data_IF_249563400452
#
_entry.id   IF_249563400452
#
_cell.length_a   1.000
_cell.length_b   1.000
_cell.length_c   1.000
_cell.angle_alpha   90.00
_cell.angle_beta   90.00
_cell.angle_gamma   90.00
#
_symmetry.space_group_name_H-M   'P 1'
#
loop_
_entity.id
_entity.type
_entity.pdbx_description
1 polymer ?
#
# COMPACT_ATOMS: atom_id res chain seq x y z
N UNK A 1 37.56 -21.67 -82.40
CA UNK A 1 36.66 -20.18 -82.55
C UNK A 1 35.42 -20.47 -81.54
N UNK A 2 34.98 -19.71 -80.75
CA UNK A 2 33.79 -19.10 -80.33
C UNK A 2 34.13 -19.03 -78.80
N UNK A 3 34.79 -18.01 -78.13
CA UNK A 3 34.56 -17.32 -76.46
C UNK A 3 33.14 -16.95 -76.76
N UNK A 4 32.52 -16.98 -75.74
CA UNK A 4 31.46 -16.19 -75.48
C UNK A 4 31.48 -15.24 -74.43
N UNK A 5 31.44 -13.86 -74.53
CA UNK A 5 31.38 -12.82 -73.63
C UNK A 5 30.33 -13.07 -72.54
N UNK A 6 30.44 -13.40 -71.31
CA UNK A 6 29.31 -12.76 -70.54
C UNK A 6 29.61 -11.02 -69.82
N UNK A 7 28.77 -10.40 -69.98
CA UNK A 7 28.49 -9.13 -69.74
C UNK A 7 28.25 -9.31 -67.84
N UNK A 8 29.02 -8.56 -66.78
CA UNK A 8 28.63 -8.98 -65.82
C UNK A 8 27.62 -7.12 -65.37
N UNK A 9 26.54 -7.11 -65.10
CA UNK A 9 25.79 -6.18 -64.72
C UNK A 9 26.09 -5.86 -63.37
N UNK A 10 27.23 -4.60 -62.87
CA UNK A 10 26.95 -4.88 -61.35
C UNK A 10 25.91 -3.34 -61.11
N UNK A 11 25.17 -3.84 -60.43
CA UNK A 11 24.00 -3.14 -59.51
C UNK A 11 24.38 -2.34 -58.42
N UNK A 12 24.99 -1.68 -58.39
CA UNK A 12 24.76 -0.67 -57.04
C UNK A 12 23.63 -0.85 -56.33
N UNK A 13 24.14 -1.39 -55.27
CA UNK A 13 22.56 -1.23 -54.35
C UNK A 13 23.04 -0.24 -53.17
N UNK A 14 22.43 0.93 -53.41
CA UNK A 14 21.99 1.81 -52.36
C UNK A 14 21.67 1.49 -51.23
N UNK A 15 22.72 1.78 -49.91
CA UNK A 15 21.67 1.50 -48.93
C UNK A 15 21.43 2.85 -48.54
N UNK A 16 20.24 2.84 -48.40
CA UNK A 16 19.34 3.95 -47.55
C UNK A 16 19.36 3.48 -46.06
N UNK A 17 19.76 4.27 -45.40
CA UNK A 17 20.09 4.08 -44.43
C UNK A 17 18.52 4.97 -43.42
N UNK A 18 17.75 3.75 -43.06
CA UNK A 18 16.65 4.76 -42.53
C UNK A 18 16.54 4.34 -41.15
N UNK A 19 17.18 5.56 -40.44
CA UNK A 19 17.06 6.26 -39.09
C UNK A 19 15.61 5.95 -38.81
N UNK A 20 15.08 5.04 -37.90
CA UNK A 20 13.98 5.05 -37.41
C UNK A 20 13.33 6.30 -36.56
N UNK A 21 12.53 6.94 -36.42
CA UNK A 21 12.49 8.67 -35.60
C UNK A 21 12.68 7.88 -34.00
N UNK A 22 13.94 8.34 -33.50
CA UNK A 22 13.90 7.96 -31.90
C UNK A 22 12.76 8.04 -31.22
N UNK A 23 11.45 7.87 -31.04
CA UNK A 23 10.11 7.83 -29.81
C UNK A 23 10.71 8.74 -29.11
N UNK A 24 10.00 10.45 -28.95
CA UNK A 24 10.49 11.29 -28.10
C UNK A 24 9.65 10.23 -26.79
N UNK A 25 10.44 10.32 -25.79
CA UNK A 25 10.09 9.71 -24.53
C UNK A 25 9.17 10.85 -24.21
N UNK A 26 8.03 10.03 -24.09
CA UNK A 26 6.59 10.78 -23.44
C UNK A 26 6.77 11.30 -22.32
N UNK A 27 6.79 12.48 -21.27
CA UNK A 27 6.64 12.32 -20.35
C UNK A 27 5.39 11.63 -19.68
N UNK A 28 5.77 10.82 -17.94
CA UNK A 28 4.70 10.15 -17.85
C UNK A 28 3.69 11.24 -17.37
N UNK A 29 2.54 10.91 -17.44
CA UNK A 29 1.20 11.53 -17.48
C UNK A 29 0.05 10.86 -16.26
N UNK A 30 0.11 11.94 -15.40
CA UNK A 30 -1.01 11.31 -14.18
C UNK A 30 -2.73 11.69 -14.48
N UNK A 31 -3.43 11.29 -14.14
CA UNK A 31 -4.84 11.46 -13.89
C UNK A 31 -5.23 11.35 -12.49
N UNK A 32 -5.81 11.89 -11.31
CA UNK A 32 -5.81 12.19 -10.07
C UNK A 32 -7.35 11.40 -9.68
N UNK A 33 -7.48 10.79 -8.82
CA UNK A 33 -8.87 10.68 -8.58
C UNK A 33 -9.23 10.27 -7.00
N UNK A 34 -10.25 10.60 -5.74
CA UNK A 34 -10.32 10.57 -5.19
C UNK A 34 -10.98 9.40 -4.15
N UNK A 35 -10.09 8.56 -3.63
CA UNK A 35 -10.42 7.47 -2.84
C UNK A 35 -9.93 7.13 -2.08
N UNK A 36 -10.33 7.39 -0.53
CA UNK A 36 -10.08 7.15 0.56
C UNK A 36 -10.08 5.73 0.96
N UNK A 37 -9.05 4.82 1.37
CA UNK A 37 -8.89 3.30 1.69
C UNK A 37 -9.38 2.60 0.44
N UNK A 38 -8.46 2.89 -0.70
CA UNK A 38 -8.49 1.84 -1.60
C UNK A 38 -7.50 0.78 -1.27
N UNK A 39 -8.44 0.25 -1.77
CA UNK A 39 -8.38 -1.56 -1.94
C UNK A 39 -8.31 -2.17 -3.37
N UNK A 40 -7.11 -2.60 -3.68
CA UNK A 40 -6.69 -2.81 -5.26
C UNK A 40 -7.75 -4.27 -5.70
N UNK A 41 -7.88 -4.07 -6.71
CA UNK A 41 -7.86 -5.91 -7.61
C UNK A 41 -7.57 -5.65 -9.11
N UNK A 42 -7.28 -6.42 -9.50
CA UNK A 42 -7.06 -6.58 -10.88
C UNK A 42 -7.78 -7.28 -11.65
N UNK A 43 -8.58 -6.89 -12.97
CA UNK A 43 -9.35 -7.98 -13.79
C UNK A 43 -9.16 -7.50 -15.49
N UNK A 44 -8.52 -8.39 -15.51
CA UNK A 44 -8.03 -8.40 -17.24
C UNK A 44 -7.16 -7.55 -16.93
N UNK A 45 -7.10 -6.83 -17.93
CA UNK A 45 -5.75 -5.84 -18.09
C UNK A 45 -6.54 -4.30 -17.55
N UNK A 46 -7.58 -4.17 -16.56
CA UNK A 46 -7.60 -3.14 -16.02
C UNK A 46 -7.39 -3.47 -14.23
N UNK A 47 -6.80 -2.12 -13.97
CA UNK A 47 -6.90 -2.43 -11.89
C UNK A 47 -8.46 -1.94 -11.56
N UNK A 48 -8.90 -1.74 -10.75
CA UNK A 48 -9.53 -0.96 -9.85
C UNK A 48 -8.89 -1.04 -8.57
N UNK A 49 -9.37 0.14 -7.83
CA UNK A 49 -9.66 0.27 -6.38
C UNK A 49 -10.97 0.95 -6.01
N UNK A 50 -11.54 -0.08 -5.21
CA UNK A 50 -12.54 0.64 -4.00
C UNK A 50 -12.27 1.07 -2.63
N UNK A 51 -13.05 2.13 -2.05
CA UNK A 51 -12.88 2.49 -1.20
C UNK A 51 -14.06 3.01 0.06
N UNK A 52 -13.92 3.33 0.96
CA UNK A 52 -15.03 4.59 1.78
C UNK A 52 -15.78 5.33 1.13
N UNK A 53 -16.64 5.50 1.58
CA UNK A 53 -17.74 5.97 0.77
C UNK A 53 -18.56 5.17 -0.45
N UNK A 54 -18.42 3.93 -0.60
CA UNK A 54 -18.47 3.53 -2.06
C UNK A 54 -17.51 4.41 -3.27
N UNK A 55 -16.64 4.92 -2.51
CA UNK A 55 -15.60 5.17 -3.90
C UNK A 55 -14.33 4.48 -4.66
N UNK A 56 -14.78 4.21 -6.15
CA UNK A 56 -14.17 3.20 -6.58
C UNK A 56 -13.82 4.04 -8.24
N UNK A 57 -12.42 3.83 -8.71
CA UNK A 57 -11.50 4.28 -10.02
C UNK A 57 -11.19 3.02 -10.51
N UNK A 58 -10.72 3.24 -11.86
CA UNK A 58 -9.75 2.69 -12.40
C UNK A 58 -8.71 2.88 -13.26
N UNK A 59 -7.84 2.19 -13.88
CA UNK A 59 -6.83 2.37 -14.26
C UNK A 59 -6.11 1.24 -15.18
N UNK A 60 -5.70 1.59 -16.47
CA UNK A 60 -5.26 0.36 -17.26
C UNK A 60 -3.49 0.42 -16.98
N UNK A 61 -2.79 1.45 -16.48
CA UNK A 61 -1.49 1.54 -16.23
C UNK A 61 -1.24 2.01 -14.95
N UNK A 62 -2.00 2.22 -13.57
CA UNK A 62 -2.02 2.90 -12.35
C UNK A 62 -1.28 3.62 -12.25
N UNK A 63 -1.32 4.66 -13.17
CA UNK A 63 -0.78 6.13 -13.16
C UNK A 63 -2.04 7.32 -13.48
N UNK A 64 -3.07 6.62 -14.35
CA UNK A 64 -4.08 7.39 -15.07
C UNK A 64 -5.20 6.62 -14.63
N UNK A 65 -6.13 7.15 -13.57
CA UNK A 65 -7.09 6.71 -13.17
C UNK A 65 -8.30 7.49 -13.88
N UNK A 66 -9.53 6.95 -13.76
CA UNK A 66 -11.04 7.13 -14.12
C UNK A 66 -11.67 7.49 -12.99
N UNK A 67 -12.38 7.98 -12.07
CA UNK A 67 -13.73 7.76 -11.43
C UNK A 67 -14.43 7.34 -11.76
N UNK A 68 -15.34 6.36 -11.08
CA UNK A 68 -16.33 5.98 -11.19
C UNK A 68 -17.13 5.95 -10.27
N UNK A 69 -17.12 6.13 -9.09
CA UNK A 69 -18.44 5.96 -8.11
C UNK A 69 -17.01 7.10 -6.80
N UNK A 70 -17.98 7.85 -6.21
CA UNK A 70 -17.44 8.42 -5.16
C UNK A 70 -18.17 9.21 -3.64
N UNK A 71 -19.54 8.89 -3.59
CA UNK A 71 -20.55 8.75 -2.37
C UNK A 71 -21.09 7.37 -2.29
N UNK A 72 -21.62 7.50 -1.46
CA UNK A 72 -23.07 6.40 -0.84
C UNK A 72 -24.54 7.43 -0.45
N UNK A 73 -25.18 6.70 -2.37
CA UNK A 73 -26.14 7.87 -3.14
C UNK A 73 -27.07 6.31 -3.29
N UNK A 74 -28.23 6.68 -3.77
CA UNK A 74 -29.28 5.39 -4.17
C UNK A 74 -29.05 5.62 -5.85
N UNK A 75 -28.33 6.19 -6.75
CA UNK A 75 -27.64 6.40 -7.99
C UNK A 75 -26.19 5.56 -8.51
N UNK A 76 -25.65 5.14 -7.53
CA UNK A 76 -25.04 4.71 -7.28
C UNK A 76 -24.05 3.65 -8.30
N UNK A 77 -23.43 3.87 -9.22
CA UNK A 77 -23.31 2.38 -10.03
C UNK A 77 -22.85 0.90 -9.15
N UNK A 78 -22.71 0.83 -8.08
CA UNK A 78 -21.93 -0.38 -7.51
C UNK A 78 -23.02 -0.92 -6.61
N UNK A 79 -24.12 -0.37 -6.52
CA UNK A 79 -24.83 -0.45 -5.71
C UNK A 79 -26.26 0.11 -5.72
N UNK A 80 -27.19 0.51 -6.58
CA UNK A 80 -28.34 1.21 -7.14
C UNK A 80 -29.15 1.07 -5.70
N UNK A 81 -29.72 2.22 -5.53
CA UNK A 81 -30.35 2.16 -3.78
C UNK A 81 -29.73 1.45 -2.33
N UNK A 82 -28.80 2.00 -2.51
CA UNK A 82 -27.85 1.20 -1.80
C UNK A 82 -28.29 1.02 -0.39
N UNK A 83 -29.34 2.47 0.11
CA UNK A 83 -29.52 2.21 1.56
C UNK A 83 -30.89 1.78 1.94
N UNK A 84 -31.77 1.19 0.91
CA UNK A 84 -32.74 -0.01 0.61
C UNK A 84 -32.25 -1.86 0.95
N UNK A 85 -30.98 -1.77 -0.14
CA UNK A 85 -30.33 -2.90 -0.38
C UNK A 85 -29.43 -3.49 0.81
N UNK A 86 -28.98 -2.16 1.33
CA UNK A 86 -28.01 -2.17 3.00
C UNK A 86 -28.28 -1.89 3.92
N UNK A 87 -29.88 -1.78 3.97
CA UNK A 87 -30.53 -1.29 5.15
C UNK A 87 -30.41 -1.61 6.44
N UNK A 88 -29.91 -2.93 6.80
CA UNK A 88 -29.69 -3.21 7.69
C UNK A 88 -27.96 -3.47 8.56
N UNK A 89 -27.18 -2.46 7.79
CA UNK A 89 -25.94 -2.28 7.90
C UNK A 89 -26.26 -0.51 8.59
N UNK A 90 -26.91 -0.17 7.70
CA UNK A 90 -26.82 1.65 7.87
C UNK A 90 -27.70 1.59 9.41
N UNK A 91 -28.99 0.65 9.88
CA UNK A 91 -29.74 0.87 10.73
C UNK A 91 -28.65 0.86 12.29
N UNK A 92 -28.08 -0.76 11.89
CA UNK A 92 -27.09 -0.91 13.11
C UNK A 92 -26.09 -0.24 13.25
N UNK A 93 -25.57 0.73 12.41
CA UNK A 93 -24.21 1.64 12.47
C UNK A 93 -24.47 2.62 12.59
N UNK A 94 -26.09 2.96 12.77
CA UNK A 94 -26.46 4.55 12.81
C UNK A 94 -25.10 5.79 11.75
N UNK A 95 -25.29 5.51 10.64
CA UNK A 95 -24.63 5.46 9.32
C UNK A 95 -25.12 6.30 8.15
N UNK A 96 -25.07 6.64 7.63
CA UNK A 96 -25.65 7.00 6.38
C UNK A 96 -24.12 6.94 4.86
N UNK A 97 -22.89 6.12 5.63
CA UNK A 97 -21.83 6.23 4.68
C UNK A 97 -21.41 4.89 5.47
N UNK A 98 -20.42 4.43 4.20
CA UNK A 98 -19.52 2.88 4.45
C UNK A 98 -18.15 3.36 4.95
N UNK A 99 -17.88 2.48 5.08
CA UNK A 99 -16.15 2.86 5.10
C UNK A 99 -15.20 1.94 4.44
N UNK A 100 -14.25 1.35 4.74
CA UNK A 100 -13.18 0.85 3.53
C UNK A 100 -13.84 -1.03 3.12
N UNK A 101 -14.31 -0.49 1.98
CA UNK A 101 -14.58 -2.05 1.23
C UNK A 101 -13.25 -3.10 0.66
N UNK A 102 -13.53 -4.37 1.02
CA UNK A 102 -12.24 -4.84 -0.73
C UNK A 102 -13.23 -5.95 -1.46
N UNK A 103 -12.96 -5.86 -2.30
CA UNK A 103 -13.19 -6.95 -3.19
C UNK A 103 -12.92 -7.42 -3.80
N UNK A 104 -13.18 -9.17 -3.87
CA UNK A 104 -12.63 -10.49 -4.05
C UNK A 104 -13.20 -10.95 -4.95
N UNK A 105 -12.63 -11.51 -6.62
CA UNK A 105 -12.90 -12.93 -6.88
C UNK A 105 -12.74 -14.17 -6.40
N UNK A 106 -13.76 -14.23 -6.25
CA UNK A 106 -13.61 -16.27 -5.93
C UNK A 106 -13.72 -17.27 -7.20
N UNK A 107 -13.53 -19.02 -6.83
CA UNK A 107 -13.48 -19.29 -7.17
C UNK A 107 -14.92 -19.70 -8.58
N UNK A 108 -16.21 -19.07 -8.30
CA UNK A 108 -17.22 -18.62 -8.76
C UNK A 108 -17.08 -17.85 -10.44
N UNK A 109 -15.82 -17.23 -10.44
CA UNK A 109 -15.76 -16.09 -11.05
C UNK A 109 -16.55 -14.67 -10.80
N UNK A 110 -17.33 -14.57 -9.66
CA UNK A 110 -18.06 -13.62 -9.38
C UNK A 110 -17.28 -12.56 -8.16
N UNK A 111 -17.49 -11.20 -8.07
CA UNK A 111 -16.80 -10.53 -7.50
C UNK A 111 -17.91 -10.27 -5.98
N UNK A 112 -16.90 -9.85 -4.75
CA UNK A 112 -17.57 -10.70 -3.84
C UNK A 112 -16.77 -8.92 -3.01
N UNK A 113 -18.12 -8.08 -2.77
CA UNK A 113 -17.82 -6.90 -2.33
C UNK A 113 -17.86 -7.08 -0.43
N UNK A 114 -16.98 -7.25 0.16
CA UNK A 114 -17.23 -7.40 1.47
C UNK A 114 -16.87 -5.54 2.02
N UNK A 115 -18.29 -5.30 2.45
CA UNK A 115 -18.62 -3.90 2.86
C UNK A 115 -19.10 -3.79 4.54
N UNK A 116 -18.94 -2.40 4.96
CA UNK A 116 -19.08 -2.47 6.47
C UNK A 116 -19.20 -0.58 6.41
N UNK A 117 -19.94 -0.37 7.37
CA UNK A 117 -20.72 0.75 8.17
C UNK A 117 -20.32 0.79 9.49
N UNK A 118 -19.48 1.78 10.45
CA UNK A 118 -19.38 2.40 11.53
C UNK A 118 -19.93 3.52 12.01
N UNK A 119 -20.35 3.93 13.41
CA UNK A 119 -21.09 4.85 13.60
C UNK A 119 -20.20 6.36 13.59
N UNK A 120 -18.97 5.69 13.66
CA UNK A 120 -17.48 6.70 13.74
C UNK A 120 -16.73 7.40 15.32
N UNK A 121 -18.14 7.39 16.08
CA UNK A 121 -17.84 7.70 17.42
C UNK A 121 -17.51 6.71 18.42
N UNK A 122 -17.50 5.28 17.75
CA UNK A 122 -17.57 4.49 18.64
C UNK A 122 -17.40 2.57 17.77
N UNK A 123 -16.88 1.58 18.40
CA UNK A 123 -17.06 0.57 17.13
C UNK A 123 -18.34 0.08 17.15
N UNK A 124 -19.46 0.79 16.92
CA UNK A 124 -20.83 0.09 16.65
C UNK A 124 -21.06 0.10 14.75
N UNK A 125 -20.38 -1.42 14.95
CA UNK A 125 -19.97 -1.55 13.19
C UNK A 125 -20.64 -2.80 12.84
N UNK A 126 -21.36 -3.07 11.57
CA UNK A 126 -21.26 -4.25 11.02
C UNK A 126 -20.42 -4.33 9.68
N UNK A 127 -20.08 -5.47 9.52
CA UNK A 127 -19.37 -6.29 8.43
C UNK A 127 -20.18 -7.54 7.54
N UNK A 128 -20.90 -7.55 6.35
CA UNK A 128 -21.10 -7.70 5.40
C UNK A 128 -20.28 -8.26 3.67
N UNK A 129 -21.32 -8.98 3.00
CA UNK A 129 -21.14 -9.31 1.75
C UNK A 129 -21.91 -9.03 0.70
N UNK A 130 -21.67 -8.51 -0.19
CA UNK A 130 -22.36 -8.10 -1.39
C UNK A 130 -21.77 -9.35 -3.01
N UNK A 131 -22.75 -9.22 -3.51
CA UNK A 131 -22.35 -10.09 -4.58
C UNK A 131 -22.44 -9.31 -6.13
N UNK A 132 -21.74 -9.36 -7.27
CA UNK A 132 -21.98 -9.23 -8.59
C UNK A 132 -20.99 -9.90 -9.64
N UNK A 133 -22.00 -9.88 -10.87
CA UNK A 133 -21.44 -10.58 -11.99
C UNK A 133 -20.36 -9.79 -12.78
N UNK A 134 -20.03 -8.43 -12.49
CA UNK A 134 -19.10 -7.55 -12.95
C UNK A 134 -18.41 -6.76 -11.85
N UNK A 135 -17.38 -6.91 -12.30
CA UNK A 135 -16.36 -5.65 -11.09
C UNK A 135 -16.90 -4.33 -10.92
N UNK A 136 -17.68 -3.60 -11.80
CA UNK A 136 -18.19 -2.62 -11.67
C UNK A 136 -19.83 -2.52 -11.14
N UNK A 137 -20.16 -3.31 -10.99
CA UNK A 137 -21.70 -3.61 -10.34
C UNK A 137 -22.63 -3.96 -11.55
N UNK A 138 -23.84 -4.38 -10.72
CA UNK A 138 -24.59 -3.81 -9.24
C UNK A 138 -24.13 -4.87 -8.43
N UNK A 139 -23.70 -4.70 -7.53
CA UNK A 139 -23.70 -5.99 -6.16
C UNK A 139 -25.31 -5.93 -5.77
N UNK A 140 -25.04 -7.10 -5.28
CA UNK A 140 -26.41 -7.96 -4.54
C UNK A 140 -26.46 -8.61 -3.09
N UNK A 141 -26.71 -7.68 -2.16
CA UNK A 141 -26.51 -8.22 -0.79
C UNK A 141 -26.64 -9.49 -0.17
N UNK A 142 -25.68 -10.38 0.42
CA UNK A 142 -26.16 -11.11 1.01
C UNK A 142 -26.40 -11.21 2.28
N UNK A 143 -25.51 -10.51 3.35
CA UNK A 143 -26.11 -10.39 4.38
C UNK A 143 -25.20 -9.84 5.12
N UNK A 144 -25.24 -9.52 6.80
CA UNK A 144 -24.36 -8.90 7.78
C UNK A 144 -23.92 -10.56 7.93
N UNK A 145 -22.27 -10.44 8.48
CA UNK A 145 -22.35 -11.91 9.56
C UNK A 145 -21.17 -11.64 10.12
N UNK A 146 -20.64 -10.37 10.74
CA UNK A 146 -19.98 -9.62 11.85
C UNK A 146 -21.03 -8.35 12.43
N UNK A 147 -21.42 -8.25 13.19
CA UNK A 147 -21.38 -7.03 14.25
C UNK A 147 -19.84 -6.93 15.58
N UNK A 148 -20.18 -5.22 15.75
CA UNK A 148 -19.47 -5.16 17.24
C UNK A 148 -20.25 -4.01 17.79
N UNK A 149 -20.16 -3.56 18.94
CA UNK A 149 -20.57 -2.50 19.83
C UNK A 149 -21.44 -2.80 19.96
N UNK A 150 -22.24 -3.69 20.26
CA UNK A 150 -23.51 -4.08 20.88
C UNK A 150 -23.13 -4.28 22.63
N UNK A 151 -24.96 -3.99 23.28
CA UNK A 151 -24.54 -4.39 24.91
C UNK A 151 -25.36 -5.73 24.65
N UNK A 152 -24.26 -6.64 24.82
CA UNK A 152 -24.50 -7.79 25.22
C UNK A 152 -23.71 -8.72 24.65
N UNK A 153 -23.77 -10.00 24.48
CA UNK A 153 -23.33 -11.27 23.66
C UNK A 153 -22.48 -10.67 22.46
N UNK A 154 -21.66 -10.59 22.03
CA UNK A 154 -20.82 -10.37 21.15
C UNK A 154 -20.60 -11.66 20.22
N UNK A 155 -19.89 -11.94 18.70
CA UNK A 155 -19.84 -12.79 18.07
C UNK A 155 -19.11 -14.30 18.61
N UNK A 156 -18.00 -14.08 19.72
CA UNK A 156 -17.58 -14.96 20.22
C UNK A 156 -18.24 -15.81 21.42
N UNK A 157 -19.43 -15.09 21.32
CA UNK A 157 -20.70 -15.39 22.89
C UNK A 157 -20.01 -14.90 24.44
N UNK A 158 -18.84 -14.08 24.32
CA UNK A 158 -18.75 -13.17 25.34
C UNK A 158 -19.74 -11.64 25.29
N UNK A 159 -19.58 -11.29 26.31
CA UNK A 159 -19.91 -9.97 26.58
C UNK A 159 -18.89 -8.78 25.77
N UNK A 160 -19.38 -7.68 24.46
CA UNK A 160 -18.86 -7.33 23.81
C UNK A 160 -17.71 -6.39 24.63
N UNK A 161 -16.38 -6.15 24.39
CA UNK A 161 -15.58 -5.37 25.20
C UNK A 161 -14.79 -4.90 24.32
N UNK A 162 -14.51 -3.15 24.09
CA UNK A 162 -14.26 -3.10 22.69
C UNK A 162 -12.09 -2.57 22.87
N UNK A 163 -12.05 -3.05 24.04
CA UNK A 163 -10.19 -2.88 24.36
C UNK A 163 -9.92 -4.54 24.11
N UNK A 164 -10.79 -5.65 23.99
CA UNK A 164 -10.46 -6.93 23.38
C UNK A 164 -10.71 -7.30 21.96
N UNK A 165 -12.05 -7.14 22.23
CA UNK A 165 -12.84 -7.25 20.91
C UNK A 165 -12.54 -6.38 19.84
N UNK A 166 -12.32 -7.01 18.21
CA UNK A 166 -12.16 -5.69 17.45
C UNK A 166 -13.18 -4.56 16.69
N UNK A 167 -13.22 -3.78 16.34
CA UNK A 167 -14.27 -2.67 15.80
C UNK A 167 -14.28 -3.93 14.03
N UNK A 168 -15.79 -4.22 13.89
CA UNK A 168 -15.74 -5.11 12.36
C UNK A 168 -15.62 -4.33 11.50
N UNK A 169 -14.70 -3.52 11.15
CA UNK A 169 -14.31 -2.84 9.72
C UNK A 169 -13.15 -2.73 9.04
N UNK A 170 -12.28 -2.49 8.14
CA UNK A 170 -11.88 -2.53 7.41
C UNK A 170 -11.28 -3.87 6.77
N UNK A 171 -12.22 -4.88 5.96
CA UNK A 171 -11.69 -6.55 5.55
C UNK A 171 -10.60 -6.28 4.38
N UNK A 172 -10.11 -7.36 4.06
CA UNK A 172 -9.08 -7.42 3.39
C UNK A 172 -9.38 -9.18 3.14
N UNK A 173 -10.36 -9.89 1.97
CA UNK A 173 -10.40 -11.31 2.10
C UNK A 173 -9.07 -11.34 0.82
N UNK A 174 -8.53 -12.40 0.91
CA UNK A 174 -7.49 -13.01 0.41
C UNK A 174 -7.54 -14.63 0.44
N UNK A 175 -7.05 -15.25 -1.23
CA UNK A 175 -6.25 -16.48 -1.00
C UNK A 175 -5.08 -16.99 -0.84
N UNK A 176 -4.72 -17.48 0.41
CA UNK A 176 -3.13 -17.73 0.45
C UNK A 176 -2.20 -18.47 -0.54
N UNK A 177 -1.40 -18.73 -0.55
CA UNK A 177 -0.31 -20.07 -1.38
C UNK A 177 -0.97 -21.23 -1.54
N UNK A 178 -2.05 -21.58 -0.86
CA UNK A 178 -2.25 -23.15 -0.77
C UNK A 178 -3.73 -22.61 -1.40
N UNK A 179 -4.37 -21.72 -2.02
CA UNK A 179 -5.53 -21.93 -2.48
C UNK A 179 -6.80 -21.91 -1.05
N UNK A 180 -6.31 -21.64 0.10
CA UNK A 180 -7.38 -21.19 1.38
C UNK A 180 -7.83 -19.91 1.28
N UNK A 181 -8.87 -19.97 1.45
CA UNK A 181 -9.32 -18.29 1.92
C UNK A 181 -9.75 -17.43 3.10
N UNK A 182 -9.20 -16.21 3.17
CA UNK A 182 -8.84 -15.82 4.69
C UNK A 182 -9.38 -14.52 4.53
N UNK A 183 -9.75 -13.73 5.67
CA UNK A 183 -9.98 -12.58 5.54
C UNK A 183 -9.27 -11.54 7.26
N UNK A 184 -8.67 -10.96 6.77
CA UNK A 184 -8.30 -9.88 7.95
C UNK A 184 -8.78 -8.89 7.96
N UNK A 185 -9.22 -8.20 8.85
CA UNK A 185 -9.93 -6.65 9.50
C UNK A 185 -9.29 -6.28 10.44
N UNK A 186 -10.03 -5.08 10.98
CA UNK A 186 -10.55 -4.60 12.14
C UNK A 186 -9.80 -2.99 12.24
N UNK A 187 -9.98 -1.99 13.04
CA UNK A 187 -9.82 -0.91 13.17
C UNK A 187 -9.70 -0.54 15.06
N UNK A 188 -8.71 0.18 15.10
CA UNK A 188 -8.23 0.03 16.22
C UNK A 188 -8.79 -0.52 17.74
N UNK A 189 -9.90 -0.45 18.68
CA UNK A 189 -10.77 -1.32 19.88
C UNK A 189 -9.51 -2.35 19.93
N UNK A 190 -10.24 -3.53 20.01
CA UNK A 190 -9.55 -4.85 20.43
C UNK A 190 -8.15 -5.00 19.52
N UNK A 191 -7.74 -4.85 18.44
CA UNK A 191 -6.97 -5.33 17.09
C UNK A 191 -7.36 -5.36 16.19
N UNK A 192 -6.23 -5.92 15.41
CA UNK A 192 -6.82 -7.26 13.98
C UNK A 192 -6.65 -8.41 14.20
N UNK A 193 -8.03 -9.31 13.21
CA UNK A 193 -8.08 -9.80 13.73
C UNK A 193 -8.39 -10.67 12.06
N UNK A 194 -7.86 -12.32 12.15
CA UNK A 194 -8.54 -13.11 10.84
C UNK A 194 -8.95 -13.76 10.59
N UNK A 195 -10.06 -14.29 10.30
CA UNK A 195 -11.29 -15.13 9.69
C UNK A 195 -10.58 -16.34 8.83
N UNK A 196 -10.65 -17.24 8.65
CA UNK A 196 -10.82 -18.44 7.66
C UNK A 196 -12.59 -18.30 7.00
N UNK A 197 -11.84 -18.28 6.01
CA UNK A 197 -13.59 -17.59 5.11
C UNK A 197 -13.89 -19.20 4.19
N UNK A 198 -14.72 -19.39 3.96
CA UNK A 198 -15.37 -20.17 2.87
C UNK A 198 -15.39 -19.66 1.47
N UNK A 199 -14.26 -20.26 0.73
CA UNK A 199 -14.52 -19.76 -0.90
C UNK A 199 -15.65 -20.32 -1.52
N UNK A 200 -16.49 -20.88 -1.57
CA UNK A 200 -17.57 -21.05 -2.18
C UNK A 200 -18.76 -20.38 -1.86
N UNK A 201 -18.81 -19.64 -0.54
CA UNK A 201 -20.37 -18.66 -0.31
C UNK A 201 -19.79 -17.37 0.12
N UNK A 202 -18.09 -17.08 0.17
CA UNK A 202 -17.45 -15.88 0.66
C UNK A 202 -17.71 -15.58 2.41
N UNK A 203 -18.52 -16.53 2.99
CA UNK A 203 -18.73 -16.27 4.62
C UNK A 203 -17.49 -16.83 5.04
N UNK A 204 -16.98 -16.31 6.51
CA UNK A 204 -16.78 -17.24 7.78
C UNK A 204 -17.48 -18.19 7.66
N UNK A 205 -15.88 -19.49 7.86
CA UNK A 205 -16.29 -20.84 8.29
C UNK A 205 -16.72 -20.82 9.80
N UNK A 206 -17.85 -21.31 10.21
CA UNK A 206 -18.80 -21.27 11.39
C UNK A 206 -17.55 -21.60 12.87
N UNK A 207 -18.19 -20.56 13.62
CA UNK A 207 -17.46 -21.23 15.09
C UNK A 207 -16.02 -20.63 15.85
N UNK A 208 -16.11 -19.41 14.11
CA UNK A 208 -14.96 -18.88 14.64
C UNK A 208 -14.84 -17.72 15.85
N UNK A 209 -15.84 -16.88 15.96
CA UNK A 209 -16.50 -15.63 16.61
C UNK A 209 -15.70 -14.77 15.89
N UNK A 210 -14.98 -13.94 16.81
CA UNK A 210 -13.95 -12.84 15.67
C UNK A 210 -12.75 -13.64 15.36
N UNK A 211 -12.51 -14.82 15.09
CA UNK A 211 -11.47 -15.31 14.42
C UNK A 211 -10.38 -14.76 15.58
N UNK A 212 -8.92 -15.36 14.92
CA UNK A 212 -7.71 -15.20 15.71
C UNK A 212 -7.18 -14.07 15.58
N UNK A 213 -6.68 -13.30 16.66
CA UNK A 213 -6.00 -11.79 16.59
C UNK A 213 -4.58 -11.95 16.52
N UNK A 214 -4.10 -11.06 15.64
CA UNK A 214 -2.74 -10.92 14.81
C UNK A 214 -2.40 -9.92 16.38
N UNK A 215 -2.64 -8.32 15.80
CA UNK A 215 -2.11 -7.68 16.85
C UNK A 215 -2.90 -6.77 17.56
N UNK A 216 -2.61 -5.57 18.02
CA UNK A 216 -3.47 -4.56 18.78
C UNK A 216 -4.00 -5.20 20.23
N UNK A 217 -5.20 -4.26 20.71
CA UNK A 217 -5.71 -3.96 21.60
C UNK A 217 -5.78 -2.40 22.91
N UNK A 218 -6.44 -2.52 23.67
CA UNK A 218 -6.85 -1.51 24.05
C UNK A 218 -6.95 0.18 23.47
N UNK A 219 -7.50 -0.43 22.50
CA UNK A 219 -7.74 1.03 21.85
C UNK A 219 -6.78 1.59 21.11
N UNK A 220 -5.57 0.68 20.58
CA UNK A 220 -4.32 1.06 19.60
C UNK A 220 -5.00 1.43 18.72
N UNK A 221 -4.03 2.94 17.70
CA UNK A 221 -5.21 2.91 16.72
C UNK A 221 -3.64 2.62 15.64
N UNK A 222 -4.47 1.76 15.22
CA UNK A 222 -3.74 0.54 14.50
C UNK A 222 -5.40 -0.08 13.53
N UNK A 223 -5.32 0.16 11.84
CA UNK A 223 -5.82 0.04 11.04
C UNK A 223 -5.79 -0.33 9.44
N UNK A 224 -6.78 -0.75 8.54
CA UNK A 224 -6.47 -0.89 7.58
C UNK A 224 -5.49 -2.08 7.06
N UNK A 225 -5.81 -3.53 7.95
CA UNK A 225 -4.87 -4.50 7.45
C UNK A 225 -4.89 -5.55 6.20
N UNK A 226 -3.78 -5.43 5.10
CA UNK A 226 -3.59 -6.15 4.11
C UNK A 226 -2.68 -6.66 3.67
N UNK A 227 -2.77 -8.41 3.76
CA UNK A 227 -1.86 -9.26 3.40
C UNK A 227 -1.67 -9.26 1.88
N UNK A 228 -0.36 -9.57 1.67
CA UNK A 228 0.10 -10.18 0.46
C UNK A 228 1.60 -10.93 0.62
N UNK A 229 1.02 -11.68 -0.27
CA UNK A 229 2.25 -12.99 -0.35
C UNK A 229 3.35 -12.33 -0.95
N UNK A 230 4.40 -12.71 -1.24
CA UNK A 230 5.34 -12.77 -1.96
C UNK A 230 6.14 -14.03 -2.40
N UNK A 231 6.49 -14.55 -3.19
CA UNK A 231 7.08 -15.71 -3.54
C UNK A 231 8.38 -16.22 -3.78
N UNK A 232 9.36 -14.96 -3.89
CA UNK A 232 10.67 -14.84 -3.87
C UNK A 232 10.92 -15.20 -2.46
N UNK A 233 10.31 -14.47 -1.60
CA UNK A 233 10.66 -14.44 -0.06
C UNK A 233 9.94 -15.42 0.63
N UNK A 234 8.91 -15.63 0.00
CA UNK A 234 8.12 -16.91 0.84
C UNK A 234 7.62 -16.91 1.84
N UNK A 235 6.88 -15.27 2.03
CA UNK A 235 6.97 -15.05 3.21
C UNK A 235 4.87 -14.37 3.20
N UNK A 236 4.41 -14.14 4.25
CA UNK A 236 3.37 -12.93 4.20
C UNK A 236 3.40 -11.59 4.77
N UNK A 237 2.86 -10.35 3.82
CA UNK A 237 3.29 -9.39 4.67
C UNK A 237 2.18 -8.80 4.93
N UNK A 238 2.26 -8.61 6.22
CA UNK A 238 0.96 -7.64 6.54
C UNK A 238 1.37 -6.62 6.70
N UNK A 239 0.86 -5.17 5.83
CA UNK A 239 0.51 -4.40 5.63
C UNK A 239 -0.69 -3.46 6.79
N UNK A 240 -0.06 -2.78 7.52
CA UNK A 240 -1.37 -1.81 8.55
C UNK A 240 -0.75 -0.53 8.58
N UNK A 241 -1.75 0.75 8.82
CA UNK A 241 -1.48 2.25 9.25
C UNK A 241 -1.61 2.34 10.56
N UNK A 242 -0.49 3.05 11.19
CA UNK A 242 -0.46 3.33 12.76
C UNK A 242 -0.92 4.93 12.64
N UNK A 243 -1.84 5.68 13.93
CA UNK A 243 -1.92 6.72 13.89
C UNK A 243 -2.84 6.78 13.36
N UNK A 244 -3.76 8.25 13.50
CA UNK A 244 -4.85 8.56 12.92
C UNK A 244 -4.78 9.50 11.69
N UNK A 245 -5.79 9.01 10.46
CA UNK A 245 -5.79 9.75 8.79
C UNK A 245 -6.12 11.03 8.65
N UNK A 246 -6.50 11.80 9.85
CA UNK A 246 -6.56 13.32 9.60
C UNK A 246 -4.71 13.87 9.22
N UNK A 247 -4.59 15.60 8.96
CA UNK A 247 -3.81 16.04 9.16
C UNK A 247 -2.80 16.31 10.21
N UNK A 248 -3.27 16.21 11.28
CA UNK A 248 -3.26 16.12 12.45
C UNK A 248 -2.56 14.47 13.41
N UNK A 249 -3.31 13.41 12.63
CA UNK A 249 -2.99 12.29 13.32
C UNK A 249 -1.87 11.14 13.35
N UNK A 250 -1.01 11.90 12.27
CA UNK A 250 0.05 11.09 11.99
C UNK A 250 0.00 9.65 11.49
N UNK A 251 -0.74 9.74 10.21
CA UNK A 251 -0.65 8.44 9.53
C UNK A 251 0.53 7.80 9.17
N UNK A 252 1.07 6.73 9.48
CA UNK A 252 2.23 5.96 8.39
C UNK A 252 1.82 5.06 8.13
N UNK A 253 2.52 4.78 7.00
CA UNK A 253 2.46 3.04 6.79
C UNK A 253 3.42 1.76 7.05
N UNK A 254 3.07 0.75 7.84
CA UNK A 254 4.04 -0.36 8.21
C UNK A 254 3.87 -1.27 7.96
N UNK A 255 4.90 -2.12 7.96
CA UNK A 255 4.59 -3.99 7.45
C UNK A 255 5.30 -4.47 8.51
N UNK A 256 4.76 -5.67 8.62
CA UNK A 256 5.65 -7.30 9.11
C UNK A 256 5.18 -8.06 8.97
N UNK A 257 6.23 -9.25 8.64
CA UNK A 257 6.22 -10.74 8.20
C UNK A 257 5.66 -11.90 8.97
N UNK A 258 5.46 -13.04 7.99
CA UNK A 258 5.19 -13.86 8.64
C UNK A 258 5.32 -15.04 7.48
N UNK A 259 5.20 -16.33 8.08
CA UNK A 259 5.66 -17.91 6.65
C UNK A 259 3.92 -18.38 6.68
N UNK A 260 3.12 -17.69 7.70
CA UNK A 260 1.70 -18.00 7.94
C UNK A 260 0.78 -16.88 7.62
N UNK A 261 -0.67 -17.13 6.79
CA UNK A 261 -1.32 -16.30 6.31
C UNK A 261 -2.00 -15.57 8.08
N UNK A 262 -1.85 -16.78 8.63
CA UNK A 262 -2.51 -16.42 10.13
C UNK A 262 -1.94 -15.90 11.15
N UNK A 263 -0.28 -15.79 10.75
CA UNK A 263 0.56 -15.49 11.51
C UNK A 263 1.55 -16.70 12.40
N UNK A 264 2.23 -16.58 13.64
CA UNK A 264 2.61 -14.61 14.56
C UNK A 264 3.21 -13.86 13.32
N UNK A 265 3.10 -13.12 13.32
CA UNK A 265 3.95 -11.95 12.54
C UNK A 265 4.63 -11.16 13.23
N UNK A 266 6.13 -10.94 12.70
CA UNK A 266 7.06 -10.17 13.48
C UNK A 266 7.82 -9.72 12.77
N UNK A 267 7.97 -8.00 13.10
CA UNK A 267 8.51 -6.93 12.42
C UNK A 267 10.53 -7.30 11.83
N UNK A 268 11.34 -6.42 11.37
CA UNK A 268 12.26 -6.65 11.23
C UNK A 268 13.13 -6.64 12.55
N UNK A 269 12.92 -5.94 13.20
CA UNK A 269 13.73 -6.30 14.85
C UNK A 269 13.59 -7.55 15.51
N UNK A 270 12.60 -8.52 15.18
CA UNK A 270 11.87 -9.76 15.40
C UNK A 270 10.67 -9.08 16.96
N UNK A 271 10.39 -8.15 16.65
CA UNK A 271 9.31 -8.14 17.79
C UNK A 271 8.26 -8.76 17.16
N UNK A 272 7.10 -9.17 18.31
CA UNK A 272 6.09 -10.16 18.06
C UNK A 272 4.85 -9.02 17.75
N UNK A 273 4.74 -8.75 16.78
CA UNK A 273 3.37 -8.26 16.65
C UNK A 273 2.15 -8.10 17.50
N UNK A 274 1.78 -9.37 18.18
CA UNK A 274 0.95 -9.91 18.82
C UNK A 274 0.86 -8.20 20.23
N UNK A 275 2.11 -8.29 20.67
CA UNK A 275 2.74 -7.41 21.61
C UNK A 275 2.22 -5.73 21.53
N UNK A 276 2.45 -5.49 20.10
CA UNK A 276 1.91 -4.24 19.20
C UNK A 276 0.43 -3.85 20.02
N UNK A 277 0.50 -3.29 21.22
CA UNK A 277 -0.81 -2.79 21.69
C UNK A 277 -0.49 -1.56 23.05
N UNK A 278 -1.82 -0.95 23.24
CA UNK A 278 -1.37 0.21 24.45
C UNK A 278 -1.52 -0.41 25.69
N UNK A 279 -1.41 0.07 26.73
CA UNK A 279 -1.49 -0.48 28.07
C UNK A 279 -2.75 -0.33 28.22
N UNK A 280 -2.88 -1.15 29.07
CA UNK A 280 -4.20 -1.78 29.99
C UNK A 280 -4.79 -0.22 30.30
N UNK A 281 -6.10 0.02 29.81
CA UNK A 281 -7.08 0.77 30.50
C UNK A 281 -6.87 2.38 29.89
N UNK A 282 -6.16 2.54 28.72
CA UNK A 282 -5.16 3.47 28.13
C UNK A 282 -6.26 3.55 27.08
N UNK A 283 -5.94 4.94 26.33
CA UNK A 283 -7.18 4.87 24.88
C UNK A 283 -6.03 5.95 24.13
N UNK A 284 -5.58 5.33 22.63
CA UNK A 284 -4.78 5.93 21.96
C UNK A 284 -3.32 6.17 22.36
N UNK A 285 -2.68 5.23 23.51
CA UNK A 285 -1.42 4.86 23.57
C UNK A 285 -0.39 4.48 22.50
N UNK A 286 0.18 5.83 21.60
CA UNK A 286 0.82 5.88 20.27
C UNK A 286 2.14 5.11 20.92
N UNK A 287 2.59 6.31 22.49
CA UNK A 287 3.87 5.35 22.96
C UNK A 287 4.58 3.96 22.95
N UNK A 288 2.98 3.16 23.43
CA UNK A 288 3.21 2.01 23.46
C UNK A 288 3.52 1.61 21.72
N UNK A 289 2.93 1.36 20.76
CA UNK A 289 3.15 0.82 19.49
C UNK A 289 3.94 1.57 18.58
N UNK A 290 4.21 2.63 18.72
CA UNK A 290 5.83 3.03 17.92
C UNK A 290 6.71 2.77 17.61
N UNK A 291 7.09 1.53 18.50
CA UNK A 291 8.36 0.69 18.45
C UNK A 291 8.26 -0.42 17.54
N UNK A 292 6.95 -0.94 16.91
CA UNK A 292 7.04 -2.16 16.62
C UNK A 292 6.48 -1.71 15.11
N UNK A 293 6.75 -2.70 14.06
CA UNK A 293 6.28 -2.68 12.85
C UNK A 293 7.03 -1.81 11.85
N UNK A 294 7.49 -2.38 10.87
CA UNK A 294 8.53 -1.30 9.52
C UNK A 294 7.73 -0.72 9.41
N UNK A 295 8.39 0.40 9.38
CA UNK A 295 7.71 1.84 9.35
C UNK A 295 8.36 2.24 7.60
N UNK A 296 7.04 2.05 6.42
CA UNK A 296 7.66 2.36 5.04
C UNK A 296 7.74 3.85 4.74
N UNK A 297 6.53 4.32 5.24
CA UNK A 297 6.51 6.16 5.22
C UNK A 297 5.65 6.82 5.78
N UNK A 298 5.78 8.05 6.28
CA UNK A 298 5.20 9.00 7.44
C UNK A 298 4.93 10.04 6.34
N UNK A 299 4.39 11.01 6.83
CA UNK A 299 4.70 12.83 6.37
C UNK A 299 5.75 13.03 6.22
N UNK A 300 5.62 13.87 4.77
CA UNK A 300 7.37 13.97 4.57
C UNK A 300 7.16 15.02 3.41
N UNK A 301 8.37 16.00 2.74
CA UNK A 301 8.52 16.97 1.89
C UNK A 301 9.54 17.05 1.65
N UNK A 302 10.37 16.96 0.28
CA UNK A 302 11.15 17.03 -0.47
C UNK A 302 11.30 18.74 -1.17
N UNK A 303 10.03 19.45 -0.87
CA UNK A 303 9.90 21.26 -1.32
C UNK A 303 10.94 22.32 -0.25
N UNK A 304 11.48 22.69 -1.09
CA UNK A 304 12.68 24.03 0.28
C UNK A 304 11.77 25.24 -0.73
N UNK A 305 12.22 26.51 0.84
CA UNK A 305 12.06 27.40 0.14
C UNK A 305 12.85 27.95 -1.54
N UNK A 306 13.37 27.45 -2.37
CA UNK A 306 14.22 27.34 -3.67
C UNK A 306 14.14 26.45 -4.58
N UNK A 307 13.06 25.06 -4.59
CA UNK A 307 12.66 24.10 -5.23
C UNK A 307 11.71 23.45 -4.63
N UNK A 308 10.50 23.21 -5.59
CA UNK A 308 9.26 22.46 -5.92
C UNK A 308 9.93 21.28 -5.34
N UNK A 309 9.34 20.20 -4.67
CA UNK A 309 8.62 18.93 -4.59
C UNK A 309 7.98 18.12 -4.10
N UNK A 310 7.94 16.95 -4.25
CA UNK A 310 6.63 15.89 -3.69
C UNK A 310 6.66 15.95 -2.29
N UNK A 311 5.59 16.07 -1.32
CA UNK A 311 5.34 15.75 -0.58
C UNK A 311 4.16 15.50 0.09
N UNK A 312 3.57 14.37 0.90
CA UNK A 312 2.83 13.73 2.01
C UNK A 312 2.57 13.99 3.24
N UNK A 313 1.42 14.23 3.40
CA UNK A 313 0.56 14.33 5.08
C UNK A 313 -0.09 12.93 5.18
N UNK A 314 -0.06 12.32 6.21
CA UNK A 314 -0.98 11.34 6.82
C UNK A 314 -1.15 10.35 5.32
N UNK A 315 0.14 9.89 4.99
CA UNK A 315 -0.37 8.67 3.91
C UNK A 315 -0.64 7.26 4.24
N UNK A 316 -1.80 6.58 4.18
CA UNK A 316 -1.72 5.35 4.57
C UNK A 316 -2.93 4.39 4.05
N UNK A 317 -3.74 3.56 4.55
CA UNK A 317 -4.91 2.60 4.45
C UNK A 317 -4.34 1.96 3.04
N UNK A 318 -3.15 1.32 3.13
CA UNK A 318 -2.65 0.59 1.63
C UNK A 318 -3.48 -0.64 1.63
N UNK A 319 -3.44 -0.76 -0.41
CA UNK A 319 -3.44 -1.75 -0.62
C UNK A 319 -2.38 -2.66 -1.36
N UNK A 320 -1.83 -3.89 -1.84
CA UNK A 320 -0.56 -4.33 -2.42
C UNK A 320 -0.54 -5.22 -3.16
N UNK A 321 -0.41 -4.90 -4.50
CA UNK A 321 -0.70 -5.16 -5.93
C UNK A 321 0.82 -5.91 -6.29
N UNK A 322 0.42 -7.76 -6.02
CA UNK A 322 1.83 -8.30 -7.01
C UNK A 322 1.41 -9.16 -8.07
N UNK A 323 2.14 -8.08 -9.12
CA UNK A 323 1.85 -8.62 -10.69
C UNK A 323 2.60 -10.07 -10.87
N UNK A 324 2.33 -11.57 -10.72
CA UNK A 324 2.95 -12.11 -11.26
C UNK A 324 3.67 -12.68 -12.78
N UNK A 325 3.09 -11.87 -13.78
CA UNK A 325 3.83 -11.95 -14.65
C UNK A 325 5.46 -10.94 -14.78
N UNK A 326 5.20 -9.75 -14.10
CA UNK A 326 6.60 -8.73 -14.29
C UNK A 326 7.38 -9.03 -13.01
N UNK A 327 6.65 -9.58 -11.85
CA UNK A 327 7.03 -9.93 -10.91
C UNK A 327 7.20 -8.59 -9.48
N UNK A 328 6.14 -7.43 -9.93
CA UNK A 328 6.61 -6.44 -9.53
C UNK A 328 5.92 -6.06 -8.15
N UNK A 329 5.77 -5.50 -6.95
CA UNK A 329 4.82 -4.69 -6.05
C UNK A 329 4.86 -3.51 -6.20
N UNK A 330 3.52 -3.28 -6.38
CA UNK A 330 2.92 -2.02 -5.75
C UNK A 330 2.26 -1.71 -4.66
N UNK A 331 2.04 -0.63 -4.19
CA UNK A 331 1.78 -0.16 -3.05
C UNK A 331 0.97 1.01 -3.71
N UNK A 332 -0.60 0.76 -3.52
CA UNK A 332 -1.72 1.97 -3.78
C UNK A 332 -2.14 2.43 -1.96
N UNK A 333 -2.12 3.20 -1.90
CA UNK A 333 -2.66 3.95 -1.23
C UNK A 333 -3.50 5.64 -1.42
N UNK A 334 -3.88 6.14 0.01
CA UNK A 334 -4.16 7.05 -0.51
C UNK A 334 -3.40 8.07 0.84
N UNK A 335 -3.61 9.69 0.18
CA UNK A 335 -2.60 10.54 1.41
C UNK A 335 -3.30 12.02 1.21
N UNK A 336 -3.10 12.54 2.10
CA UNK A 336 -3.15 14.30 2.03
C UNK A 336 -2.11 14.57 1.87
N UNK A 337 -2.09 16.18 1.38
CA UNK A 337 -1.07 16.81 1.21
C UNK A 337 -0.57 18.11 1.68
N UNK A 338 0.92 18.98 2.12
CA UNK A 338 0.79 19.63 2.75
C UNK A 338 0.45 20.98 1.82
N UNK A 339 -0.07 21.55 2.84
CA UNK A 339 -0.96 22.90 2.74
C UNK A 339 -1.94 22.93 2.01
N UNK A 340 -2.76 21.46 1.75
CA UNK A 340 -4.40 21.21 1.26
C UNK A 340 -5.06 20.82 2.24
N UNK A 341 -4.97 20.74 3.15
CA UNK A 341 -6.14 20.73 4.55
C UNK A 341 -6.61 19.14 4.19
N UNK A 342 -7.34 18.51 4.36
CA UNK A 342 -8.09 16.90 4.35
C UNK A 342 -8.24 16.50 2.74
N UNK A 343 -7.94 17.31 1.77
CA UNK A 343 -7.85 16.72 0.43
C UNK A 343 -7.22 15.93 0.56
N UNK A 344 -7.58 14.72 -0.23
CA UNK A 344 -6.84 13.17 -0.37
C UNK A 344 -6.85 12.87 -1.82
N UNK A 345 -5.81 12.21 -2.40
CA UNK A 345 -5.72 11.17 -3.68
C UNK A 345 -5.15 10.29 -3.12
N UNK A 346 -5.68 9.35 -4.69
CA UNK A 346 -4.50 7.88 -4.86
C UNK A 346 -3.30 8.31 -5.07
N UNK A 347 -2.32 7.13 -4.75
CA UNK A 347 -0.75 7.42 -4.61
C UNK A 347 -0.38 5.75 -5.34
N UNK A 348 0.59 5.70 -6.00
CA UNK A 348 0.88 4.49 -6.19
C UNK A 348 2.58 4.87 -6.23
N UNK A 349 2.89 4.06 -5.49
CA UNK A 349 4.89 3.43 -5.41
C UNK A 349 4.99 2.14 -5.48
N UNK A 350 6.21 2.37 -6.39
CA UNK A 350 6.50 0.42 -6.36
C UNK A 350 7.32 0.28 -4.79
N UNK A 351 7.21 -1.21 -4.87
CA UNK A 351 8.18 -1.60 -3.79
C UNK A 351 9.33 -2.62 -4.47
N UNK A 352 10.13 -2.52 -3.52
CA UNK A 352 11.47 -3.61 -4.09
C UNK A 352 11.57 -4.19 -2.98
N UNK A 353 12.06 -5.80 -3.31
CA UNK A 353 12.81 -6.19 -1.85
C UNK A 353 14.03 -5.71 -1.39
N UNK A 354 14.25 -5.92 -0.28
CA UNK A 354 15.94 -5.54 -0.02
C UNK A 354 16.77 -6.87 0.16
N UNK A 355 17.82 -6.76 0.58
CA UNK A 355 18.33 -8.33 0.85
C UNK A 355 17.96 -9.41 1.60
N UNK A 356 17.40 -8.57 2.87
CA UNK A 356 16.83 -9.17 3.89
C UNK A 356 15.16 -9.68 3.73
N UNK A 357 14.72 -9.60 2.88
CA UNK A 357 13.60 -9.99 2.50
C UNK A 357 12.50 -8.63 3.04
N UNK A 358 12.57 -7.44 2.81
CA UNK A 358 11.92 -6.56 3.21
C UNK A 358 11.40 -5.63 2.56
N UNK A 359 10.50 -5.62 2.47
CA UNK A 359 9.92 -4.03 1.08
C UNK A 359 10.41 -2.99 1.02
N UNK A 360 10.88 -2.21 0.61
CA UNK A 360 11.78 -0.74 0.63
C UNK A 360 10.51 -0.15 -0.76
N UNK A 361 9.67 1.09 0.00
CA UNK A 361 9.07 2.08 -1.19
C UNK A 361 9.87 3.05 -1.63
N UNK A 362 9.49 2.93 -3.50
CA UNK A 362 9.95 3.52 -3.80
C UNK A 362 9.70 5.47 -3.71
N UNK A 363 11.05 6.39 -3.48
CA UNK A 363 10.67 7.25 -2.77
C UNK A 363 9.49 8.21 -3.77
N UNK A 364 9.18 8.03 -5.53
CA UNK A 364 8.67 8.84 -5.62
C UNK A 364 7.31 7.73 -6.30
N UNK A 365 6.19 8.30 -6.87
CA UNK A 365 4.95 7.74 -7.35
C UNK A 365 5.47 6.98 -8.62
N UNK A 366 4.94 5.79 -8.98
CA UNK A 366 5.27 5.11 -9.91
C UNK A 366 4.75 5.82 -11.23
N UNK A 367 6.06 5.72 -12.42
CA UNK A 367 6.18 6.76 -13.42
C UNK A 367 6.07 5.50 -14.82
N UNK A 368 6.43 3.97 -14.33
CA UNK A 368 6.50 3.30 -15.50
C UNK A 368 7.99 3.12 -15.66
N UNK A 369 8.57 3.29 -14.61
CA UNK A 369 9.94 3.41 -14.68
C UNK A 369 10.00 1.58 -14.93
N UNK A 370 11.57 1.13 -15.50
CA UNK A 370 11.74 -0.08 -15.60
C UNK A 370 12.70 -0.53 -14.65
N UNK A 371 13.40 -1.95 -14.71
CA UNK A 371 14.34 -1.96 -14.01
C UNK A 371 15.54 -1.74 -13.81
N UNK A 372 16.29 -0.74 -13.78
CA UNK A 372 17.51 -0.31 -14.17
C UNK A 372 18.67 -0.54 -13.44
N UNK A 373 19.63 -0.55 -14.13
CA UNK A 373 21.25 -0.89 -13.25
C UNK A 373 21.33 0.60 -13.34
N UNK A 374 21.57 0.66 -11.80
CA UNK A 374 22.63 2.45 -11.24
C UNK A 374 23.78 2.08 -11.17
N UNK A 375 24.78 2.40 -11.95
CA UNK A 375 26.62 2.04 -11.64
C UNK A 375 26.62 3.74 -10.66
N UNK A 376 27.96 3.32 -9.63
CA UNK A 376 28.25 3.61 -8.82
C UNK A 376 28.30 5.12 -9.26
N UNK A 377 29.29 5.41 -10.65
CA UNK A 377 29.41 6.98 -10.76
C UNK A 377 27.97 7.84 -10.89
N UNK A 378 26.71 6.90 -11.44
CA UNK A 378 25.37 7.65 -11.43
C UNK A 378 25.14 8.02 -10.48
N UNK A 379 25.31 6.41 -9.48
CA UNK A 379 24.81 7.21 -7.66
C UNK A 379 25.62 8.19 -6.65
N UNK A 380 26.77 8.61 -7.35
CA UNK A 380 27.41 10.00 -6.57
C UNK A 380 26.87 11.15 -6.63
N UNK A 381 26.81 11.71 -5.80
CA UNK A 381 26.49 13.08 -5.95
C UNK A 381 25.67 13.57 -4.55
N UNK A 382 24.91 15.10 -4.80
CA UNK A 382 24.42 15.36 -3.68
C UNK A 382 22.89 14.80 -3.60
N UNK A 383 22.04 15.32 -2.61
CA UNK A 383 21.05 13.84 -2.22
C UNK A 383 20.36 15.13 -0.97
N UNK A 384 19.08 15.08 -1.32
CA UNK A 384 18.12 15.55 -0.23
C UNK A 384 17.76 13.88 0.46
N UNK A 385 18.22 14.05 1.85
CA UNK A 385 17.58 12.81 2.21
C UNK A 385 16.37 12.88 3.71
N UNK A 386 15.74 12.01 3.66
CA UNK A 386 14.73 12.07 4.48
C UNK A 386 14.52 10.31 5.15
N UNK A 387 14.55 10.93 6.39
CA UNK A 387 14.14 9.94 7.39
C UNK A 387 13.32 9.80 8.32
N UNK A 388 12.23 8.81 7.89
CA UNK A 388 11.08 8.87 8.24
C UNK A 388 10.97 8.09 9.91
N UNK A 389 11.99 7.69 10.29
CA UNK A 389 11.96 7.38 11.52
C UNK A 389 11.00 6.05 12.10
N UNK A 390 10.61 6.11 13.53
CA UNK A 390 9.83 5.22 14.01
C UNK A 390 8.69 5.62 14.66
N UNK A 391 8.36 7.05 14.83
CA UNK A 391 7.49 7.75 15.24
C UNK A 391 6.04 7.83 15.02
N UNK A 392 5.04 8.01 15.12
CA UNK A 392 3.76 8.33 15.02
C UNK A 392 3.88 9.89 15.13
N UNK A 393 3.55 10.97 14.08
CA UNK A 393 3.87 12.08 14.52
C UNK A 393 3.37 12.38 13.36
N UNK A 394 2.39 13.93 13.33
CA UNK A 394 1.90 14.97 12.62
C UNK A 394 2.67 15.82 11.90
N UNK A 395 4.20 15.80 12.41
CA UNK A 395 5.00 16.06 12.13
C UNK A 395 5.81 16.48 10.90
N UNK A 396 5.17 16.90 9.35
CA UNK A 396 6.15 16.65 8.00
C UNK A 396 7.71 16.62 8.50
N UNK A 397 8.10 15.64 7.79
CA UNK A 397 9.59 15.65 7.86
C UNK A 397 10.05 16.19 6.96
N UNK A 398 11.37 16.96 6.97
CA UNK A 398 12.25 17.69 6.24
C UNK A 398 13.65 17.07 5.15
N UNK A 399 14.23 17.00 4.44
CA UNK A 399 15.57 16.81 4.18
C UNK A 399 16.75 17.18 4.77
N UNK A 400 17.50 16.60 4.72
CA UNK A 400 19.03 16.80 5.21
C UNK A 400 19.62 16.87 3.71
N UNK A 401 20.90 17.66 3.77
CA UNK A 401 21.65 17.62 2.23
C UNK A 401 22.70 16.37 3.00
N UNK A 402 23.18 15.63 2.18
CA UNK A 402 24.15 14.52 2.18
C UNK A 402 25.08 14.49 0.90
N UNK A 403 26.16 13.83 0.74
CA UNK A 403 26.70 13.85 -0.39
C UNK A 403 27.32 12.19 -0.55
N UNK A 404 26.81 11.13 -1.25
CA UNK A 404 27.83 10.59 -1.70
C UNK A 404 29.04 10.27 -2.55
N UNK A 405 30.03 10.05 -2.10
CA UNK A 405 31.33 10.76 -2.75
C UNK A 405 31.53 9.27 -3.49
N UNK A 406 32.68 9.61 -4.29
CA UNK A 406 33.40 8.39 -5.34
C UNK A 406 33.96 7.30 -4.81
N UNK A 407 34.53 7.60 -3.16
CA UNK A 407 35.39 6.76 -2.60
C UNK A 407 34.32 5.75 -1.75
N UNK A 408 33.09 5.96 -1.48
CA UNK A 408 32.21 5.62 -1.27
C UNK A 408 31.69 5.89 0.36
N UNK A 409 32.51 6.94 0.60
CA UNK A 409 32.10 7.94 1.66
C UNK A 409 30.79 8.52 1.92
N UNK A 410 30.01 8.93 2.68
CA UNK A 410 28.88 9.58 2.59
C UNK A 410 29.74 11.29 3.62
N UNK A 411 29.43 12.43 3.14
CA UNK A 411 29.37 13.55 3.58
C UNK A 411 28.12 14.82 3.79
N UNK A 412 28.53 15.65 4.52
CA UNK A 412 27.58 16.72 4.50
C UNK A 412 26.40 16.87 6.07
N UNK A 413 25.53 16.92 5.72
CA UNK A 413 24.90 17.02 7.49
C UNK A 413 24.67 15.55 8.16
N UNK A 414 25.17 14.35 6.94
CA UNK A 414 25.18 12.99 7.99
C UNK A 414 26.73 12.86 7.20
N UNK A 415 27.15 11.77 7.96
CA UNK A 415 28.55 11.11 7.75
C UNK A 415 28.24 9.62 7.59
N UNK A 416 28.90 9.16 6.67
CA UNK A 416 28.94 7.26 6.98
C UNK A 416 29.46 6.63 5.65
N UNK A 417 29.11 5.41 4.80
CA UNK A 417 29.42 4.90 4.27
C UNK A 417 28.24 4.38 3.28
N UNK A 418 28.89 4.55 1.92
CA UNK A 418 27.85 3.52 0.79
C UNK A 418 28.27 2.76 -0.09
N UNK A 419 27.70 2.07 -0.76
CA UNK A 419 27.96 0.96 -1.83
C UNK A 419 27.14 0.22 -2.65
N UNK A 420 27.28 -0.40 -3.30
CA UNK A 420 26.59 -0.99 -4.67
C UNK A 420 26.97 -2.27 -4.53
N UNK A 421 26.28 -3.41 -4.04
CA UNK A 421 26.58 -4.54 -4.16
C UNK A 421 25.89 -5.64 -5.18
N UNK A 422 24.75 -5.35 -5.40
CA UNK A 422 24.39 -5.98 -6.79
C UNK A 422 23.93 -4.97 -7.94
N UNK A 423 23.55 -5.64 -8.94
CA UNK A 423 22.62 -4.39 -10.39
C UNK A 423 22.39 -3.28 -9.50
N UNK A 424 21.30 -2.95 -8.15
CA UNK A 424 21.10 -1.88 -7.48
C UNK A 424 20.76 -2.19 -6.36
N UNK A 425 21.25 -2.82 -5.53
CA UNK A 425 21.21 -3.04 -4.34
C UNK A 425 22.01 -2.33 -3.42
N UNK A 426 21.56 -1.20 -2.33
CA UNK A 426 22.03 -0.45 -1.93
C UNK A 426 23.05 -0.53 -0.47
N UNK A 427 23.86 -0.58 0.05
CA UNK A 427 24.19 -0.88 1.51
C UNK A 427 24.81 0.28 1.69
N UNK A 428 24.20 1.32 2.88
CA UNK A 428 24.19 2.73 2.93
C UNK A 428 24.26 2.52 4.86
N UNK A 429 25.42 2.68 5.21
CA UNK A 429 25.87 3.28 6.89
C UNK A 429 25.89 4.85 6.78
N UNK A 430 24.73 4.97 7.43
CA UNK A 430 24.75 6.48 8.22
C UNK A 430 24.67 6.74 9.95
N UNK A 431 25.53 7.64 10.02
CA UNK A 431 26.42 7.56 11.32
C UNK A 431 26.36 6.10 12.44
N UNK A 432 27.06 5.14 11.86
CA UNK A 432 27.02 3.78 12.30
C UNK A 432 25.72 3.22 12.55
N UNK A 433 24.67 3.28 11.46
CA UNK A 433 23.05 2.47 11.50
C UNK A 433 23.46 1.89 10.21
N UNK A 434 23.28 0.62 10.05
CA UNK A 434 23.30 0.53 8.37
C UNK A 434 22.08 0.00 8.17
N UNK A 435 21.97 0.05 6.79
CA UNK A 435 20.43 0.47 5.60
C UNK A 435 20.79 -0.85 4.79
N UNK A 436 19.81 -1.26 4.36
CA UNK A 436 20.23 -1.98 2.98
C UNK A 436 18.43 -1.91 2.18
N UNK A 437 18.70 -1.75 1.16
CA UNK A 437 17.76 -1.41 0.15
C UNK A 437 18.32 -1.49 -1.64
N UNK A 438 17.36 -0.80 -2.25
CA UNK A 438 17.71 -0.54 -3.52
C UNK A 438 18.13 1.04 -4.44
N UNK A 439 19.15 1.80 -5.04
CA UNK A 439 19.01 2.43 -6.02
C UNK A 439 18.44 2.31 -7.28
N UNK A 440 17.40 3.49 -7.45
CA UNK A 440 16.42 3.61 -8.46
C UNK A 440 16.78 4.96 -9.77
N UNK A 441 16.14 4.16 -10.65
CA UNK A 441 15.98 5.80 -11.41
C UNK A 441 14.59 5.97 -11.69
N UNK A 442 14.16 7.16 -11.43
CA UNK A 442 12.54 7.79 -11.01
C UNK A 442 12.43 9.10 -11.64
N UNK A 443 10.93 8.91 -11.80
CA UNK A 443 10.44 10.26 -12.22
C UNK A 443 10.08 11.34 -11.39
N UNK A 444 10.86 12.54 -10.86
CA UNK A 444 10.24 13.68 -10.41
C UNK A 444 9.29 14.46 -11.24
N UNK A 445 7.73 14.12 -10.64
CA UNK A 445 6.98 14.90 -11.18
C UNK A 445 6.49 15.86 -10.71
N UNK A 446 7.49 16.56 -9.66
CA UNK A 446 7.25 18.12 -8.73
C UNK A 446 8.16 18.87 -9.88
N UNK A 447 9.11 18.53 -10.23
CA UNK A 447 10.37 18.83 -10.87
C UNK A 447 10.27 18.88 -12.59
N UNK A 448 9.61 17.69 -12.58
CA UNK A 448 9.44 16.99 -14.32
C UNK A 448 10.90 16.62 -14.82
N UNK A 449 11.62 15.46 -14.20
CA UNK A 449 12.88 15.14 -14.48
C UNK A 449 13.08 13.43 -13.92
N UNK A 450 13.95 13.14 -14.59
CA UNK A 450 14.19 11.75 -14.30
C UNK A 450 15.39 11.95 -12.80
N UNK A 451 15.40 11.00 -12.02
CA UNK A 451 16.21 11.47 -10.92
C UNK A 451 16.87 9.74 -10.68
N UNK A 452 18.40 9.80 -9.86
CA UNK A 452 18.54 8.79 -9.18
C UNK A 452 18.18 8.70 -7.82
N UNK A 453 17.54 7.80 -7.38
CA UNK A 453 17.19 7.59 -5.64
C UNK A 453 17.50 6.37 -5.15
N UNK A 454 17.60 6.72 -3.71
CA UNK A 454 17.56 5.17 -2.86
C UNK A 454 16.51 5.47 -1.53
N UNK A 455 15.92 4.18 -1.21
CA UNK A 455 15.02 3.28 -0.61
C UNK A 455 15.93 2.35 0.04
N UNK A 456 16.18 2.70 1.51
CA UNK A 456 16.66 1.46 2.45
C UNK A 456 16.17 1.64 3.64
N UNK A 457 16.45 -0.07 4.26
CA UNK A 457 15.63 -0.19 5.84
C UNK A 457 16.96 -0.70 6.38
N UNK A 458 16.59 -0.17 7.93
CA UNK A 458 17.25 -0.48 8.88
C UNK A 458 17.24 -1.65 9.29
N UNK A 459 18.05 -2.72 10.23
CA UNK A 459 17.75 -3.78 11.18
C UNK A 459 16.43 -3.51 12.06
N UNK A 460 16.49 -1.89 12.56
CA UNK A 460 15.31 -1.43 13.46
C UNK A 460 13.80 -1.23 12.47
N UNK A 461 13.83 -1.42 11.17
CA UNK A 461 12.65 -1.02 11.07
C UNK A 461 12.50 0.28 10.38
N UNK A 462 13.58 1.19 10.42
CA UNK A 462 13.52 2.57 10.18
C UNK A 462 13.58 3.24 8.42
N UNK A 463 12.73 3.24 7.52
CA UNK A 463 12.64 3.64 6.26
C UNK A 463 13.78 5.04 6.03
N UNK A 464 14.42 4.87 5.00
CA UNK A 464 15.56 6.17 4.86
C UNK A 464 15.71 6.26 3.30
N UNK A 465 15.13 7.63 2.20
CA UNK A 465 15.23 7.65 1.18
C UNK A 465 15.80 8.55 0.71
N UNK A 466 16.61 8.43 -0.21
CA UNK A 466 17.67 9.95 -0.57
C UNK A 466 17.14 10.11 -2.32
N UNK A 467 17.02 11.63 -3.00
CA UNK A 467 17.11 12.06 -3.62
C UNK A 467 17.75 12.99 -4.40
N UNK A 468 18.68 12.51 -5.30
CA UNK A 468 19.62 13.08 -5.88
C UNK A 468 19.63 14.46 -7.06
#
# INVERSE_FOLDING_TARGET
MKTSFFRVCLVSAAVIGFTLPQAKAQHPVFSEVSVHDPSVIKTGDTYYVFGSHLASAKSKNLMQWQQISSSVNPNNPLIPNVYTELKETFDWAQSDTLWAPDVAQLSDGKYYMYYNACKGDSPRSALGVAVSDKIEGPYKNKGIFLKSGMEGKSEDGTTYHANVHPNVVDPQTFFDHKGKLWMVYGSYSGGIFILEMNPKTGFPLPNQGYGKKLLGGNHSRIEGPYISYNPETKYYYLYLSFGGLDTAGGYNMRVARSKNPDGPYYDAAGHNMLDAKGKDGSFFDDKAIEPYGVKLMGGYSFASQSEKGTGYVSPGHNSVFYDGKTKRSYLIFHTRFPNRGEEHEVRVHRLYMNKDGWPVAAPYRYAGEPDTHIPPAAASGTYKLIQHGKDITATIKTPKNIRLNNDGTISGEMTGTWTITDSSKARINLNGTNYDGVFLKEWDSAREKEVVTFSVLSGDGEAVWGVK
#
